data_IF_016844313521
#
_entry.id   IF_016844313521
#
_cell.length_a   1.000
_cell.length_b   1.000
_cell.length_c   1.000
_cell.angle_alpha   90.00
_cell.angle_beta   90.00
_cell.angle_gamma   90.00
#
_symmetry.space_group_name_H-M   'P 1'
#
loop_
_entity.id
_entity.type
_entity.pdbx_description
1 polymer ?
#
# COMPACT_ATOMS: atom_id res chain seq x y z
N UNK A 1 4.61 -32.84 -2.21
CA UNK A 1 4.99 -31.80 -3.33
C UNK A 1 6.08 -31.15 -3.01
N UNK A 2 7.47 -31.66 -4.03
CA UNK A 2 8.57 -30.54 -4.46
C UNK A 2 8.96 -29.45 -3.87
N UNK A 3 9.74 -28.89 -3.52
CA UNK A 3 10.32 -27.15 -3.45
C UNK A 3 9.93 -26.71 -4.81
N UNK A 4 9.69 -27.34 -5.75
CA UNK A 4 9.54 -27.14 -7.21
C UNK A 4 8.28 -26.57 -7.27
N UNK A 5 7.55 -27.27 -6.78
CA UNK A 5 6.04 -27.18 -6.80
C UNK A 5 5.86 -26.02 -6.32
N UNK A 6 6.31 -24.59 -5.25
CA UNK A 6 5.61 -24.01 -4.47
C UNK A 6 5.08 -22.95 -5.87
N UNK A 7 3.96 -22.43 -5.59
CA UNK A 7 3.43 -21.21 -6.16
C UNK A 7 4.48 -19.88 -6.13
N UNK A 8 4.64 -19.27 -7.17
CA UNK A 8 5.40 -18.36 -6.62
C UNK A 8 4.85 -16.79 -6.90
N UNK A 9 4.66 -15.87 -6.31
CA UNK A 9 3.90 -14.32 -6.04
C UNK A 9 4.70 -13.50 -6.13
N UNK A 10 4.77 -12.63 -6.71
CA UNK A 10 6.02 -11.38 -6.77
C UNK A 10 4.81 -10.21 -6.27
N UNK A 11 5.75 -9.95 -4.83
CA UNK A 11 5.04 -8.53 -4.50
C UNK A 11 6.18 -7.59 -4.97
N UNK A 12 4.44 -6.67 -5.48
CA UNK A 12 5.26 -5.49 -6.51
C UNK A 12 5.56 -4.13 -5.61
N UNK A 13 6.46 -4.70 -4.44
CA UNK A 13 7.46 -3.53 -3.49
C UNK A 13 8.63 -3.79 -3.38
N UNK A 14 9.29 -2.88 -2.81
CA UNK A 14 10.74 -2.72 -2.51
C UNK A 14 10.96 -2.56 -1.03
N UNK A 15 9.71 -2.47 -0.48
CA UNK A 15 9.44 -2.30 1.08
C UNK A 15 9.94 -3.45 2.03
N UNK A 16 11.26 -3.46 2.30
CA UNK A 16 11.35 -4.97 3.51
C UNK A 16 10.34 -5.25 4.12
N UNK A 17 9.86 -4.45 5.07
CA UNK A 17 8.90 -4.57 5.79
C UNK A 17 7.51 -4.72 6.03
N UNK A 18 7.17 -4.26 3.97
CA UNK A 18 6.20 -4.90 3.76
C UNK A 18 6.33 -6.58 3.49
N UNK A 19 7.13 -6.93 2.55
CA UNK A 19 7.73 -8.29 2.60
C UNK A 19 7.63 -9.05 3.53
N UNK A 20 8.05 -8.75 4.54
CA UNK A 20 8.22 -9.72 5.90
C UNK A 20 6.67 -10.02 6.10
N UNK A 21 5.35 -8.92 6.16
CA UNK A 21 4.15 -8.75 6.86
C UNK A 21 3.44 -10.01 5.82
N UNK A 22 3.90 -10.02 4.46
CA UNK A 22 3.41 -10.57 3.70
C UNK A 22 3.86 -11.79 3.61
N UNK A 23 4.88 -12.21 3.89
CA UNK A 23 5.89 -13.76 4.33
C UNK A 23 4.93 -13.99 5.41
N UNK A 24 4.88 -13.53 6.59
CA UNK A 24 4.15 -13.98 7.61
C UNK A 24 2.64 -14.58 7.54
N UNK A 25 2.18 -13.56 7.18
CA UNK A 25 0.62 -13.65 6.09
C UNK A 25 0.42 -15.04 5.55
N UNK A 26 1.18 -15.27 5.08
CA UNK A 26 1.17 -16.59 4.01
C UNK A 26 2.01 -17.41 4.52
N UNK A 27 2.88 -17.67 5.73
CA UNK A 27 3.59 -18.30 6.28
C UNK A 27 2.38 -20.09 6.51
N UNK A 28 3.07 -21.29 5.77
CA UNK A 28 2.47 -22.14 6.04
C UNK A 28 1.80 -22.54 4.94
N UNK A 29 1.06 -21.77 3.50
CA UNK A 29 0.60 -22.05 2.81
C UNK A 29 1.72 -22.59 1.16
N UNK A 30 1.30 -23.30 0.33
CA UNK A 30 2.44 -23.18 -0.62
C UNK A 30 2.19 -21.87 -1.91
N UNK A 31 2.47 -20.86 -1.07
CA UNK A 31 2.71 -19.29 -2.07
C UNK A 31 4.30 -19.54 -1.56
N UNK A 32 5.31 -18.80 -2.27
CA UNK A 32 6.61 -18.08 -1.79
C UNK A 32 6.25 -16.98 -2.45
N UNK A 33 6.57 -16.16 -1.94
CA UNK A 33 7.01 -14.33 -1.93
C UNK A 33 7.49 -14.18 -2.63
N UNK A 34 8.31 -13.74 -3.33
CA UNK A 34 9.59 -12.93 -4.20
C UNK A 34 9.33 -11.66 -4.29
N UNK A 35 10.10 -10.67 -3.93
CA UNK A 35 10.29 -9.56 -3.75
C UNK A 35 10.47 -8.96 -4.99
N UNK A 36 10.58 -7.96 -5.82
CA UNK A 36 10.43 -7.20 -6.86
C UNK A 36 11.88 -7.13 -6.84
N UNK A 37 12.56 -6.70 -6.14
CA UNK A 37 14.02 -6.72 -6.11
C UNK A 37 14.75 -8.03 -6.56
N UNK A 38 13.78 -9.27 -6.58
CA UNK A 38 15.08 -10.36 -6.92
C UNK A 38 14.07 -10.81 -8.67
N UNK A 39 13.52 -9.63 -8.92
CA UNK A 39 12.58 -10.34 -10.34
C UNK A 39 13.63 -9.20 -11.86
N UNK A 40 13.65 -9.93 -12.67
CA UNK A 40 14.14 -9.03 -14.02
C UNK A 40 13.15 -7.08 -14.06
N UNK A 41 12.29 -6.78 -13.21
CA UNK A 41 11.36 -6.06 -13.74
C UNK A 41 12.38 -5.14 -13.50
N UNK A 42 12.51 -4.04 -14.84
CA UNK A 42 12.94 -3.14 -14.79
C UNK A 42 12.28 -1.91 -15.16
N UNK A 43 11.11 -2.06 -15.07
CA UNK A 43 10.05 -0.70 -15.74
C UNK A 43 9.97 0.08 -14.87
N UNK A 44 9.08 1.12 -14.76
CA UNK A 44 8.53 1.78 -13.31
C UNK A 44 7.06 2.06 -13.69
N UNK A 45 6.58 1.58 -12.09
CA UNK A 45 5.12 1.91 -12.13
C UNK A 45 4.53 3.34 -12.00
N UNK A 46 3.54 3.50 -12.44
CA UNK A 46 2.96 4.71 -12.73
C UNK A 46 1.67 4.83 -11.73
N UNK A 47 1.56 5.14 -10.63
CA UNK A 47 0.11 5.09 -9.57
C UNK A 47 -0.47 6.39 -9.66
N UNK A 48 -1.34 6.85 -10.67
CA UNK A 48 -1.96 7.66 -11.21
C UNK A 48 -3.62 7.57 -10.87
N UNK A 49 -3.99 6.54 -10.09
CA UNK A 49 -5.64 6.14 -9.62
C UNK A 49 -6.04 6.97 -8.99
N UNK A 50 -6.95 7.11 -8.37
CA UNK A 50 -7.74 8.05 -7.67
C UNK A 50 -7.86 7.37 -6.57
N UNK A 51 -7.64 6.12 -5.98
CA UNK A 51 -8.27 5.44 -4.96
C UNK A 51 -7.26 4.35 -4.46
N UNK A 52 -6.91 3.68 -3.57
CA UNK A 52 -6.10 2.59 -2.81
C UNK A 52 -5.97 1.96 -3.66
N UNK A 53 -7.20 1.09 -3.81
CA UNK A 53 -7.85 0.10 -4.74
C UNK A 53 -7.41 -0.14 -5.87
N UNK A 54 -7.23 1.52 -6.74
CA UNK A 54 -6.52 1.27 -7.96
C UNK A 54 -5.12 1.63 -8.22
N UNK A 55 -5.04 1.99 -6.71
CA UNK A 55 -3.09 2.11 -7.45
C UNK A 55 -2.61 0.71 -7.04
N UNK A 56 -3.57 0.12 -6.01
CA UNK A 56 -2.74 -1.15 -5.97
C UNK A 56 -3.06 -2.23 -7.06
N UNK A 57 -4.31 -2.23 -8.03
CA UNK A 57 -4.17 -2.68 -9.01
C UNK A 57 -3.71 -2.64 -9.83
N UNK A 58 -3.21 -1.33 -10.34
CA UNK A 58 -1.86 -0.70 -11.05
C UNK A 58 -0.67 -1.32 -11.06
N UNK A 59 -0.28 -1.35 -9.78
CA UNK A 59 1.27 -1.99 -9.35
C UNK A 59 0.93 -3.34 -9.51
N UNK A 60 -0.15 -4.31 -9.39
CA UNK A 60 -0.15 -6.12 -9.26
C UNK A 60 -0.20 -6.16 -11.05
N UNK A 61 -0.87 -5.22 -11.93
CA UNK A 61 -1.00 -5.95 -13.22
C UNK A 61 0.27 -5.49 -13.75
N UNK A 62 0.82 -4.33 -14.02
CA UNK A 62 1.61 -3.66 -14.32
C UNK A 62 3.28 -4.76 -14.19
N UNK A 63 3.54 -5.27 -13.00
CA UNK A 63 4.35 -6.59 -12.61
C UNK A 63 3.82 -7.41 -12.98
N UNK A 64 2.45 -7.99 -12.78
CA UNK A 64 2.10 -9.56 -13.72
C UNK A 64 2.12 -9.40 -15.23
N UNK A 65 1.68 -8.52 -15.82
CA UNK A 65 1.92 -8.30 -17.44
C UNK A 65 3.57 -8.60 -17.62
N UNK A 66 4.59 -7.42 -17.30
CA UNK A 66 5.94 -7.63 -17.22
C UNK A 66 6.05 -9.18 -17.28
N UNK A 67 6.04 -9.63 -16.23
CA UNK A 67 6.55 -10.91 -15.64
C UNK A 67 6.18 -11.59 -15.97
N UNK A 68 4.35 -12.00 -16.28
CA UNK A 68 3.89 -13.31 -16.73
C UNK A 68 3.78 -14.29 -15.62
N UNK A 69 3.68 -13.69 -14.92
CA UNK A 69 3.52 -14.53 -13.29
C UNK A 69 2.56 -13.15 -12.20
N UNK A 70 1.98 -14.17 -11.72
CA UNK A 70 1.29 -13.55 -10.35
C UNK A 70 1.64 -12.58 -9.60
N UNK A 71 0.83 -11.56 -9.40
CA UNK A 71 2.06 -10.12 -8.27
C UNK A 71 0.47 -9.96 -7.41
N UNK A 72 1.32 -10.09 -6.31
CA UNK A 72 0.39 -8.69 -5.18
C UNK A 72 1.07 -7.51 -5.07
N UNK A 73 0.11 -6.90 -4.91
CA UNK A 73 0.37 -5.29 -4.57
C UNK A 73 -0.32 -4.86 -3.76
N UNK A 74 0.22 -3.44 -2.96
CA UNK A 74 -0.91 -3.24 -1.63
C UNK A 74 -0.31 -1.41 -1.85
N UNK A 75 -1.39 -0.69 -1.16
CA UNK A 75 -1.74 0.60 -1.47
C UNK A 75 -1.93 1.05 0.23
N UNK A 76 -1.78 1.73 0.49
CA UNK A 76 -2.34 2.71 1.86
C UNK A 76 -1.70 3.78 2.45
N UNK A 77 -2.77 4.32 3.35
CA UNK A 77 -2.75 5.96 3.45
C UNK A 77 -3.56 6.53 4.64
N UNK A 78 -3.58 7.32 5.18
CA UNK A 78 -4.49 8.12 5.97
C UNK A 78 -5.38 9.15 5.04
N UNK A 79 -6.39 9.04 5.43
CA UNK A 79 -7.75 9.50 4.84
C UNK A 79 -8.03 9.92 6.42
N UNK A 80 -8.08 12.26 6.08
CA UNK A 80 -8.62 12.95 7.82
C UNK A 80 -10.06 13.41 6.96
N UNK A 81 -11.21 13.52 7.73
CA UNK A 81 -12.05 13.85 7.11
C UNK A 81 -12.44 15.66 6.87
N UNK A 82 -11.73 16.44 7.94
CA UNK A 82 -11.83 17.40 8.10
C UNK A 82 -10.83 18.41 6.93
N UNK A 83 -9.88 17.35 6.16
CA UNK A 83 -9.13 17.65 5.40
C UNK A 83 -9.36 17.26 3.99
N UNK A 84 -10.82 16.93 3.92
CA UNK A 84 -11.21 16.31 2.58
C UNK A 84 -10.64 14.91 1.84
N UNK A 85 -9.94 13.98 2.93
CA UNK A 85 -9.89 12.78 3.13
C UNK A 85 -7.97 13.09 2.56
N UNK A 86 -7.42 13.79 2.77
CA UNK A 86 -6.45 14.11 2.37
C UNK A 86 -5.49 13.71 3.47
N UNK A 87 -4.41 12.98 3.54
CA UNK A 87 -3.65 12.95 2.00
C UNK A 87 -4.05 11.71 1.38
N UNK A 88 -4.59 11.28 1.88
CA UNK A 88 -5.54 9.67 0.89
C UNK A 88 -4.31 9.07 0.52
N UNK A 89 -4.74 9.11 -0.96
CA UNK A 89 -3.53 7.86 -2.09
C UNK A 89 -2.45 8.65 -1.94
N UNK A 90 -2.34 10.27 -2.02
CA UNK A 90 -1.21 10.81 -1.99
C UNK A 90 -0.28 10.60 -0.67
N UNK A 91 -0.30 9.80 0.63
CA UNK A 91 0.13 9.54 1.87
C UNK A 91 1.72 9.51 1.68
N UNK A 92 1.93 8.60 0.52
CA UNK A 92 3.37 8.33 0.27
C UNK A 92 4.21 9.72 0.12
N UNK A 93 3.38 10.36 -0.74
CA UNK A 93 4.44 11.87 -1.32
C UNK A 93 4.07 13.08 -0.47
N UNK A 94 3.33 13.47 0.08
CA UNK A 94 2.68 14.07 0.80
C UNK A 94 4.04 15.14 1.32
N UNK A 95 3.89 16.18 1.15
CA UNK A 95 5.22 17.19 1.44
C UNK A 95 6.58 16.73 0.45
N UNK A 96 6.58 15.71 -0.17
CA UNK A 96 7.63 14.95 -0.93
C UNK A 96 8.13 13.47 -0.42
N UNK A 97 8.42 12.66 -1.28
CA UNK A 97 8.78 11.08 -0.90
C UNK A 97 9.77 11.21 0.05
N UNK A 98 10.90 12.36 -0.14
CA UNK A 98 11.98 12.36 0.48
C UNK A 98 11.86 13.27 2.22
N UNK A 99 10.79 13.64 2.38
CA UNK A 99 10.43 14.59 3.59
C UNK A 99 10.25 13.16 4.92
N UNK A 100 10.39 13.69 5.80
CA UNK A 100 10.84 12.39 7.22
C UNK A 100 9.30 12.73 7.47
N UNK A 101 8.68 11.84 8.22
CA UNK A 101 7.13 11.31 8.92
C UNK A 101 7.24 12.39 10.03
N UNK A 102 8.39 12.88 10.47
CA UNK A 102 8.31 13.70 11.73
C UNK A 102 7.54 15.18 11.55
N UNK A 103 8.05 15.52 10.15
CA UNK A 103 7.68 16.93 9.32
C UNK A 103 6.54 16.56 8.83
N UNK A 104 6.29 15.54 7.86
CA UNK A 104 4.65 15.39 7.95
C UNK A 104 3.95 15.19 8.55
N UNK A 105 3.62 14.83 9.74
CA UNK A 105 2.80 15.29 10.94
C UNK A 105 3.05 16.01 11.30
N UNK A 106 3.98 16.88 11.68
CA UNK A 106 3.60 17.79 11.93
C UNK A 106 3.36 19.23 11.18
N UNK A 107 3.11 18.95 9.92
CA UNK A 107 2.79 19.85 8.96
C UNK A 107 1.08 19.34 9.01
N UNK A 108 0.68 17.89 9.56
CA UNK A 108 -0.89 17.64 9.01
C UNK A 108 -1.76 18.28 10.70
N UNK A 109 -0.68 18.07 11.75
CA UNK A 109 -1.05 18.98 13.02
C UNK A 109 -1.25 20.29 12.79
N UNK A 110 -0.50 21.08 12.22
CA UNK A 110 -0.46 22.32 12.08
C UNK A 110 -1.79 22.43 11.05
N UNK A 111 -2.65 21.91 9.91
CA UNK A 111 -3.72 22.15 9.33
C UNK A 111 -4.68 21.79 9.95
N UNK A 112 -4.54 20.87 11.26
CA UNK A 112 -5.35 20.26 11.94
C UNK A 112 -6.30 21.45 13.47
N UNK A 113 -5.29 22.40 13.32
CA UNK A 113 -5.16 23.13 14.63
C UNK A 113 -6.22 23.57 14.63
N UNK A 114 -7.11 24.14 13.85
CA UNK A 114 -8.29 25.04 14.33
C UNK A 114 -9.69 23.97 14.57
N UNK A 115 -9.48 22.93 13.79
CA UNK A 115 -9.99 21.60 13.99
C UNK A 115 -10.88 20.78 14.89
N UNK A 116 -12.07 21.04 15.54
CA UNK A 116 -12.57 20.80 16.87
C UNK A 116 -12.18 19.20 17.22
N UNK A 117 -12.49 18.72 18.41
CA UNK A 117 -12.22 17.26 18.34
C UNK A 117 -13.30 16.16 18.18
N UNK A 118 -14.66 16.53 17.66
CA UNK A 118 -15.80 15.87 17.14
C UNK A 118 -15.46 15.75 16.12
N UNK A 119 -14.50 16.71 14.86
CA UNK A 119 -14.47 16.56 13.79
C UNK A 119 -13.01 16.26 13.17
N UNK A 120 -12.20 15.48 14.26
CA UNK A 120 -11.09 15.13 13.90
C UNK A 120 -10.89 13.48 13.73
N UNK A 121 -11.94 13.35 13.18
CA UNK A 121 -11.95 11.75 12.51
C UNK A 121 -11.11 11.27 11.19
N UNK A 122 -10.69 10.22 11.26
CA UNK A 122 -9.43 9.96 10.32
C UNK A 122 -9.50 8.07 10.04
N UNK A 123 -8.96 7.35 8.89
CA UNK A 123 -8.62 6.57 8.92
C UNK A 123 -7.23 6.20 8.17
N UNK A 124 -6.78 5.10 8.72
CA UNK A 124 -6.05 4.37 8.19
C UNK A 124 -6.30 3.30 6.84
N UNK A 125 -6.33 3.40 5.93
CA UNK A 125 -6.90 2.53 4.77
C UNK A 125 -5.93 2.06 4.19
N UNK A 126 -5.68 0.55 3.81
CA UNK A 126 -5.59 -0.77 3.42
C UNK A 126 -5.69 -1.47 2.28
N UNK A 127 -5.61 -1.68 0.72
CA UNK A 127 -6.06 -2.23 -0.12
C UNK A 127 -4.81 -3.33 -0.69
N UNK A 128 -5.26 -4.26 -0.75
CA UNK A 128 -4.48 -5.29 -1.07
C UNK A 128 -5.22 -6.07 -2.67
N UNK A 129 -3.92 -6.10 -3.27
CA UNK A 129 -4.59 -6.47 -4.99
C UNK A 129 -3.79 -7.48 -5.51
N UNK A 130 -4.26 -9.10 -5.61
CA UNK A 130 -3.38 -10.04 -6.42
C UNK A 130 -4.17 -10.54 -8.00
N UNK A 131 -2.75 -10.51 -8.71
CA UNK A 131 -3.31 -10.42 -10.20
C UNK A 131 -2.82 -11.79 -10.96
N UNK A 132 -3.41 -12.48 -11.89
CA UNK A 132 -2.69 -13.73 -12.70
C UNK A 132 -2.39 -13.08 -13.87
N UNK A 133 -1.52 -13.60 -14.54
CA UNK A 133 -1.48 -13.66 -16.06
C UNK A 133 -2.49 -13.85 -16.61
N UNK A 134 -3.42 -14.23 -16.44
CA UNK A 134 -4.99 -14.64 -17.06
C UNK A 134 -5.68 -13.84 -16.88
N UNK A 135 -5.37 -12.97 -16.23
CA UNK A 135 -6.73 -11.92 -15.72
C UNK A 135 -7.22 -12.09 -14.14
N UNK A 136 -6.92 -12.98 -13.97
CA UNK A 136 -7.97 -13.55 -12.49
C UNK A 136 -7.59 -12.46 -11.85
N UNK A 137 -8.23 -12.00 -10.71
CA UNK A 137 -7.57 -10.67 -9.73
C UNK A 137 -8.62 -10.62 -8.62
N UNK A 138 -8.12 -10.92 -7.26
CA UNK A 138 -8.66 -11.08 -5.84
C UNK A 138 -8.37 -9.37 -5.37
N UNK A 139 -8.90 -8.63 -5.07
CA UNK A 139 -8.84 -7.61 -3.70
C UNK A 139 -9.56 -7.69 -2.41
N UNK A 140 -9.00 -6.65 -1.74
CA UNK A 140 -9.40 -6.82 -0.63
C UNK A 140 -9.01 -5.06 -0.02
N UNK A 141 -9.72 -4.70 0.71
CA UNK A 141 -10.09 -3.20 1.42
C UNK A 141 -10.24 -3.03 2.95
N UNK A 142 -9.08 -2.65 3.60
CA UNK A 142 -9.75 -2.88 5.39
C UNK A 142 -9.17 -1.28 5.62
N UNK A 143 -9.85 -1.15 6.51
CA UNK A 143 -9.65 0.60 7.14
C UNK A 143 -9.77 0.31 8.92
N UNK A 144 -9.10 1.01 9.56
CA UNK A 144 -8.87 1.28 10.55
C UNK A 144 -9.01 2.86 11.38
N UNK A 145 -10.77 2.57 11.89
CA UNK A 145 -10.72 4.00 12.36
C UNK A 145 -10.13 5.17 13.35
N UNK A 146 -10.12 6.55 13.62
CA UNK A 146 -9.65 6.79 14.71
C UNK A 146 -9.71 8.27 14.68
N UNK A 147 -8.76 8.72 15.02
CA UNK A 147 -8.70 10.25 15.67
C UNK A 147 -7.33 10.72 15.34
N UNK A 148 -7.66 12.16 14.68
CA UNK A 148 -5.64 12.69 15.00
C UNK A 148 -5.82 13.60 16.35
N UNK A 149 -5.03 13.41 16.87
CA UNK A 149 -4.52 13.86 18.28
C UNK A 149 -3.89 15.44 17.96
N UNK A 150 -4.10 15.83 19.29
CA UNK A 150 -3.34 17.49 18.93
C UNK A 150 -1.72 17.43 19.30
N UNK A 151 -1.39 16.31 19.10
CA UNK A 151 0.27 16.26 19.28
C UNK A 151 0.55 14.93 18.97
N UNK A 152 1.84 15.42 18.37
CA UNK A 152 2.29 14.13 18.08
C UNK A 152 2.74 13.48 19.80
N UNK A 153 2.76 11.84 19.72
CA UNK A 153 2.80 10.94 20.64
C UNK A 153 4.47 10.48 20.69
#
# INVERSE_FOLDING_TARGET
MSEAEKRRIVLASSNQNKLREVRQILEGSDLEVIPLSQTDFAGKIIEDGETFEENAYIKAKTVSDALGVPALADDSGLEIDALGKEPGVHSARFMGEDTSYDIKNAELLRRMEQVPEQERTARFVCAMVAIWPDGKNLSAVETMEGRIAYEIA
#
